data_IF_259141433420
#
_entry.id   IF_259141433420
#
_cell.length_a   1.000
_cell.length_b   1.000
_cell.length_c   1.000
_cell.angle_alpha   90.00
_cell.angle_beta   90.00
_cell.angle_gamma   90.00
#
_symmetry.space_group_name_H-M   'P 1'
#
loop_
_entity.id
_entity.type
_entity.pdbx_description
1 polymer ?
#
# COMPACT_ATOMS: atom_id res chain seq x y z
N UNK A 1 20.76 25.34 10.93
CA UNK A 1 20.65 24.29 9.80
C UNK A 1 19.76 25.19 8.48
N UNK A 2 20.21 24.88 7.14
CA UNK A 2 19.83 26.14 6.41
C UNK A 2 18.75 25.38 5.63
N UNK A 3 18.07 26.10 5.28
CA UNK A 3 16.32 25.71 4.62
C UNK A 3 16.92 24.65 3.27
N UNK A 4 18.10 24.51 2.74
CA UNK A 4 18.57 23.93 1.37
C UNK A 4 18.36 22.31 2.25
N UNK A 5 19.31 22.47 3.25
CA UNK A 5 19.80 21.25 4.07
C UNK A 5 18.45 20.07 4.46
N UNK A 6 17.42 21.41 5.43
CA UNK A 6 16.13 20.84 5.49
C UNK A 6 15.16 20.38 4.12
N UNK A 7 15.33 20.86 3.25
CA UNK A 7 14.31 20.40 2.09
C UNK A 7 15.35 19.19 1.41
N UNK A 8 16.46 18.59 1.43
CA UNK A 8 17.42 17.44 1.25
C UNK A 8 16.84 16.48 2.57
N UNK A 9 17.05 16.78 3.20
CA UNK A 9 16.55 15.97 4.49
C UNK A 9 15.52 15.05 4.27
N UNK A 10 14.11 16.13 4.18
CA UNK A 10 12.89 15.76 4.04
C UNK A 10 12.75 14.80 2.40
N UNK A 11 13.06 15.29 1.22
CA UNK A 11 13.73 14.47 0.35
C UNK A 11 13.87 13.11 0.25
N UNK A 12 14.54 13.10 1.34
CA UNK A 12 15.52 11.67 1.22
C UNK A 12 14.37 11.18 2.07
N UNK A 13 13.83 11.75 3.43
CA UNK A 13 13.03 11.02 3.92
C UNK A 13 11.74 10.52 3.43
N UNK A 14 11.39 11.05 2.64
CA UNK A 14 10.08 11.04 1.65
C UNK A 14 10.48 9.86 0.70
N UNK A 15 11.47 9.63 -0.03
CA UNK A 15 12.10 8.79 -0.74
C UNK A 15 11.98 6.88 0.54
N UNK A 16 12.41 7.16 1.22
CA UNK A 16 12.34 6.45 2.21
C UNK A 16 11.14 5.83 2.39
N UNK A 17 10.47 6.73 2.84
CA UNK A 17 8.59 6.56 3.66
C UNK A 17 7.88 5.85 1.79
N UNK A 18 8.29 6.25 0.53
CA UNK A 18 8.00 5.89 -0.63
C UNK A 18 7.67 4.09 -0.64
N UNK A 19 9.65 3.92 -0.69
CA UNK A 19 9.76 2.59 -0.67
C UNK A 19 8.96 1.87 0.51
N UNK A 20 8.69 2.00 1.92
CA UNK A 20 8.25 1.61 2.45
C UNK A 20 6.38 1.06 2.35
N UNK A 21 6.03 2.63 1.88
CA UNK A 21 4.49 2.61 1.11
C UNK A 21 4.46 1.14 0.03
N UNK A 22 5.16 1.26 -1.19
CA UNK A 22 5.40 0.38 -2.12
C UNK A 22 5.88 -1.49 -1.17
N UNK A 23 6.50 -1.73 -0.41
CA UNK A 23 6.17 -2.33 0.37
C UNK A 23 4.89 -2.97 1.09
N UNK A 24 4.53 -2.50 1.46
CA UNK A 24 3.22 -2.36 2.07
C UNK A 24 2.04 -2.72 1.01
N UNK A 25 2.01 -1.94 -0.33
CA UNK A 25 1.35 -2.41 -1.52
C UNK A 25 1.65 -3.99 -1.80
N UNK A 26 2.62 -4.41 -2.20
CA UNK A 26 3.16 -6.22 -2.15
C UNK A 26 2.96 -6.77 -1.60
N UNK A 27 2.94 -6.23 -0.12
CA UNK A 27 2.16 -7.41 1.24
C UNK A 27 0.73 -7.62 0.92
N UNK A 28 0.35 -6.16 0.59
CA UNK A 28 -1.42 -6.39 0.63
C UNK A 28 -2.06 -7.81 -0.71
N UNK A 29 -0.68 -7.38 -1.97
CA UNK A 29 -1.03 -8.20 -3.28
C UNK A 29 -1.02 -9.84 -2.47
N UNK A 30 0.17 -9.93 -1.99
CA UNK A 30 0.32 -11.23 -1.49
C UNK A 30 -1.15 -11.94 -0.32
N UNK A 31 -1.48 -11.00 0.64
CA UNK A 31 -2.01 -11.54 1.24
C UNK A 31 -3.30 -11.60 0.76
N UNK A 32 -3.91 -10.58 0.04
CA UNK A 32 -5.40 -10.80 -1.15
C UNK A 32 -5.05 -11.72 -2.08
N UNK A 33 -3.87 -12.34 -2.53
CA UNK A 33 -3.87 -13.03 -3.39
C UNK A 33 -3.93 -14.91 -2.41
N UNK A 34 -3.43 -15.18 -1.11
CA UNK A 34 -3.43 -16.19 -0.14
C UNK A 34 -4.73 -16.40 0.39
N UNK A 35 -5.59 -15.17 1.03
CA UNK A 35 -6.57 -15.25 0.84
C UNK A 35 -7.63 -15.95 0.15
N UNK A 36 -7.69 -14.97 -1.63
CA UNK A 36 -8.74 -15.81 -2.34
C UNK A 36 -8.89 -17.00 -2.70
N UNK A 37 -7.11 -17.76 -2.81
CA UNK A 37 -6.56 -18.87 -3.16
C UNK A 37 -7.55 -20.06 -2.09
N UNK A 38 -6.61 -19.29 -0.64
CA UNK A 38 -7.54 -20.65 0.36
C UNK A 38 -9.16 -20.30 0.41
N UNK A 39 -9.74 -19.22 0.32
CA UNK A 39 -11.75 -19.33 0.31
C UNK A 39 -12.26 -20.32 -0.96
N UNK A 40 -11.10 -20.40 -1.91
CA UNK A 40 -11.54 -20.95 -3.25
C UNK A 40 -11.25 -22.59 -3.27
N UNK A 41 -10.28 -22.57 -2.24
CA UNK A 41 -9.92 -24.31 -2.46
C UNK A 41 -10.46 -24.98 -1.19
N UNK A 42 -11.00 -24.17 0.05
CA UNK A 42 -11.70 -23.98 1.11
C UNK A 42 -13.62 -24.73 0.75
N UNK A 43 -13.60 -24.05 -0.53
CA UNK A 43 -15.26 -24.24 -0.84
C UNK A 43 -15.56 -24.67 -1.96
N UNK A 44 -16.09 -25.76 -2.42
CA UNK A 44 -16.54 -26.30 -3.40
C UNK A 44 -17.44 -24.99 -4.38
N UNK A 45 -18.31 -24.03 -3.77
CA UNK A 45 -18.65 -23.33 -4.97
C UNK A 45 -19.09 -21.73 -4.04
N UNK A 46 -17.73 -21.33 -3.87
CA UNK A 46 -17.56 -19.80 -3.46
C UNK A 46 -18.85 -18.86 -4.12
N UNK A 47 -19.39 -18.26 -3.21
CA UNK A 47 -20.06 -16.79 -3.72
C UNK A 47 -19.03 -15.74 -3.78
N UNK A 48 -19.61 -15.01 -5.27
CA UNK A 48 -18.66 -13.55 -5.43
C UNK A 48 -18.90 -12.33 -4.87
N UNK A 49 -18.46 -11.47 -4.18
CA UNK A 49 -18.63 -10.04 -4.36
C UNK A 49 -17.61 -9.15 -5.43
N UNK A 50 -17.65 -9.11 -6.60
CA UNK A 50 -16.84 -8.65 -7.02
C UNK A 50 -15.46 -9.65 -7.80
N UNK A 51 -14.37 -9.73 -6.88
CA UNK A 51 -13.61 -9.72 -6.86
C UNK A 51 -13.12 -11.03 -5.71
N UNK A 52 -13.97 -10.95 -4.55
CA UNK A 52 -13.33 -11.29 -2.90
C UNK A 52 -14.93 -12.41 -3.43
N UNK A 53 -13.83 -13.64 -3.10
CA UNK A 53 -15.08 -14.80 -2.72
C UNK A 53 -14.78 -14.87 -1.26
N UNK A 54 -16.22 -15.11 -1.30
CA UNK A 54 -16.98 -15.17 0.24
C UNK A 54 -17.98 -16.72 0.66
N UNK A 55 -17.61 -17.07 2.04
CA UNK A 55 -18.36 -18.03 2.07
C UNK A 55 -18.52 -17.90 3.51
N UNK A 56 -20.32 -17.89 3.40
CA UNK A 56 -20.34 -17.55 5.17
C UNK A 56 -20.64 -18.93 6.25
N UNK A 57 -20.52 -19.76 5.77
CA UNK A 57 -19.74 -20.93 6.50
C UNK A 57 -18.60 -20.88 8.12
N UNK A 58 -19.42 -21.05 9.19
CA UNK A 58 -19.34 -20.86 10.58
C UNK A 58 -17.46 -21.49 10.56
N UNK A 59 -16.86 -22.09 9.59
CA UNK A 59 -15.47 -22.65 9.61
C UNK A 59 -14.57 -21.80 9.88
N UNK A 60 -13.23 -21.94 10.75
CA UNK A 60 -12.58 -21.28 10.71
C UNK A 60 -11.41 -21.01 9.80
N UNK A 61 -11.67 -21.72 8.78
CA UNK A 61 -11.02 -21.87 7.60
C UNK A 61 -11.40 -20.50 6.60
N UNK A 62 -12.83 -20.59 6.76
CA UNK A 62 -13.55 -19.97 5.64
C UNK A 62 -13.00 -17.95 6.37
N UNK A 63 -13.39 -18.59 7.59
CA UNK A 63 -13.09 -16.85 8.37
C UNK A 63 -11.61 -16.02 8.22
N UNK A 64 -10.66 -17.33 8.16
CA UNK A 64 -9.33 -16.98 7.82
C UNK A 64 -8.99 -15.96 6.22
N UNK A 65 -9.55 -17.16 6.04
CA UNK A 65 -9.19 -16.45 4.21
C UNK A 65 -10.03 -15.16 3.95
N UNK A 66 -11.37 -15.22 4.16
CA UNK A 66 -11.80 -13.61 4.34
C UNK A 66 -11.06 -12.64 5.20
N UNK A 67 -10.56 -12.59 5.98
CA UNK A 67 -9.85 -11.67 6.89
C UNK A 67 -8.62 -11.38 6.35
N UNK A 68 -7.86 -12.53 5.63
CA UNK A 68 -6.27 -12.26 4.60
C UNK A 68 -7.15 -11.52 3.11
N UNK A 69 -8.17 -11.79 2.58
CA UNK A 69 -8.60 -11.17 1.80
C UNK A 69 -8.97 -9.64 2.36
N UNK A 70 -9.40 -9.76 3.35
CA UNK A 70 -9.79 -7.63 3.13
C UNK A 70 -8.84 -7.09 4.10
N UNK A 71 -7.74 -7.42 4.24
CA UNK A 71 -6.67 -7.16 5.04
C UNK A 71 -5.42 -6.69 3.58
N UNK A 72 -5.75 -7.55 2.86
CA UNK A 72 -4.65 -7.52 1.80
C UNK A 72 -4.97 -6.43 1.04
N UNK A 73 -6.67 -6.47 1.11
CA UNK A 73 -7.49 -5.40 -0.32
C UNK A 73 -7.24 -4.20 0.96
N UNK A 74 -7.23 -4.20 2.38
CA UNK A 74 -7.00 -2.73 3.07
C UNK A 74 -5.17 -1.98 2.65
N UNK A 75 -4.40 -3.20 3.12
CA UNK A 75 -3.07 -2.68 2.28
C UNK A 75 -2.39 -2.87 1.59
N UNK A 76 -3.78 -3.01 0.18
CA UNK A 76 -3.16 -2.35 -1.16
C UNK A 76 -3.62 -0.95 -1.11
N UNK A 77 -4.69 -0.52 -0.85
CA UNK A 77 -5.28 0.64 -0.79
C UNK A 77 -5.23 1.78 0.15
N UNK A 78 -4.37 1.58 1.16
CA UNK A 78 -3.54 2.32 2.12
C UNK A 78 -2.00 2.62 1.46
N UNK A 79 -1.37 1.44 1.28
CA UNK A 79 -0.45 1.48 0.28
C UNK A 79 -0.33 2.10 -0.98
N UNK A 80 -1.12 2.55 -2.03
CA UNK A 80 -1.50 3.36 -2.75
C UNK A 80 -1.72 4.22 -2.42
N UNK A 81 -2.39 4.73 -1.57
CA UNK A 81 -2.53 6.46 -1.21
C UNK A 81 -1.54 7.13 -0.96
N UNK A 82 -0.40 6.19 0.06
CA UNK A 82 0.24 6.54 0.75
C UNK A 82 1.77 6.78 -0.23
N UNK A 83 1.73 5.66 -1.45
CA UNK A 83 2.69 5.72 -2.49
C UNK A 83 2.47 7.10 -3.25
N UNK A 84 1.29 7.56 -3.39
CA UNK A 84 0.84 9.00 -4.32
C UNK A 84 1.40 10.12 -3.48
N UNK A 85 0.85 9.99 -2.33
CA UNK A 85 1.11 11.06 -1.40
C UNK A 85 2.84 11.48 -1.06
N UNK A 86 3.64 10.22 -1.37
CA UNK A 86 4.88 10.34 -1.01
C UNK A 86 5.15 11.27 -2.11
N UNK A 87 5.17 10.73 -3.30
CA UNK A 87 5.45 11.28 -4.35
C UNK A 87 5.25 12.62 -4.89
N UNK A 88 4.21 13.33 -4.79
CA UNK A 88 3.83 14.25 -4.62
C UNK A 88 5.02 15.13 -3.68
N UNK A 89 5.10 15.01 -2.01
CA UNK A 89 5.93 15.53 -1.03
C UNK A 89 7.02 15.66 -1.87
N UNK A 90 7.77 14.85 -2.27
CA UNK A 90 9.04 14.61 -2.83
C UNK A 90 9.11 15.60 -4.06
N UNK A 91 8.20 15.58 -4.83
CA UNK A 91 7.92 16.90 -6.26
C UNK A 91 8.09 17.90 -5.63
N UNK A 92 6.74 18.38 -4.53
CA UNK A 92 7.26 19.95 -4.03
C UNK A 92 8.40 20.57 -3.07
N UNK A 93 9.08 19.50 -2.66
CA UNK A 93 10.16 19.42 -2.03
C UNK A 93 11.25 19.65 -2.76
N UNK A 94 11.67 19.23 -4.04
CA UNK A 94 12.58 19.15 -5.35
C UNK A 94 12.59 20.65 -6.41
N UNK A 95 11.48 20.64 -5.96
CA UNK A 95 10.61 22.18 -6.58
C UNK A 95 10.75 23.25 -6.30
N UNK A 96 11.24 23.18 -5.05
CA UNK A 96 11.94 24.20 -3.84
C UNK A 96 13.50 24.58 -3.84
N UNK A 97 13.66 23.22 -3.68
CA UNK A 97 15.08 22.59 -3.62
C UNK A 97 15.33 23.69 -5.48
N UNK A 98 15.08 23.58 -6.00
CA UNK A 98 15.36 23.91 -7.56
C UNK A 98 15.32 25.62 -7.36
N UNK A 99 14.18 26.21 -6.76
CA UNK A 99 13.94 27.59 -7.04
C UNK A 99 15.38 28.33 -5.77
N UNK A 100 15.90 27.45 -4.83
CA UNK A 100 16.87 28.36 -4.13
C UNK A 100 18.07 28.02 -4.84
N UNK A 101 18.46 27.30 -5.86
CA UNK A 101 19.45 27.19 -6.64
C UNK A 101 19.86 27.46 -7.43
N UNK A 102 18.39 28.16 -8.22
CA UNK A 102 18.35 29.41 -9.36
C UNK A 102 18.24 30.64 -8.90
N UNK A 103 18.21 31.30 -7.23
CA UNK A 103 18.60 32.66 -7.21
C UNK A 103 19.92 32.85 -6.67
N UNK A 104 20.89 31.82 -6.57
CA UNK A 104 22.36 32.16 -5.92
C UNK A 104 23.21 32.01 -7.33
#
# INVERSE_FOLDING_TARGET
MSLRDYLREKSEESRHNQTQAHLLVILGVILFSVGTLQTVLATESPDWLLIIPYCVEPTPVHLLGLFFTLTGLASVISGGILSVKYRLDRGQYLHELKKIHEMQ
#
